data_IF_901888063551
#
_entry.id   IF_901888063551
#
_cell.length_a   1.000
_cell.length_b   1.000
_cell.length_c   1.000
_cell.angle_alpha   90.00
_cell.angle_beta   90.00
_cell.angle_gamma   90.00
#
_symmetry.space_group_name_H-M   'P 1'
#
loop_
_entity.id
_entity.type
_entity.pdbx_description
1 polymer ?
#
# COMPACT_ATOMS: atom_id res chain seq x y z
N UNK A 1 89.00 8.08 -22.76
CA UNK A 1 88.89 6.28 -22.93
C UNK A 1 88.03 5.62 -21.71
N UNK A 2 87.03 5.62 -22.00
CA UNK A 2 86.34 4.78 -21.14
C UNK A 2 86.71 3.98 -19.90
N UNK A 3 85.65 4.30 -18.41
CA UNK A 3 85.30 3.45 -17.14
C UNK A 3 84.29 4.48 -16.38
N UNK A 4 82.94 4.41 -16.54
CA UNK A 4 81.78 2.92 -16.23
C UNK A 4 81.79 2.55 -14.61
N UNK A 5 81.20 2.78 -13.82
CA UNK A 5 80.87 2.21 -12.39
C UNK A 5 80.31 2.88 -11.02
N UNK A 6 79.73 2.55 -10.55
CA UNK A 6 79.39 2.24 -9.10
C UNK A 6 79.21 3.30 -8.27
N UNK A 7 77.81 3.23 -7.41
CA UNK A 7 77.66 3.99 -6.11
C UNK A 7 78.47 3.11 -4.73
N UNK A 8 78.13 3.94 -3.85
CA UNK A 8 78.56 3.95 -2.45
C UNK A 8 76.80 4.23 -1.75
N UNK A 9 75.87 3.17 -1.45
CA UNK A 9 74.77 3.05 -0.40
C UNK A 9 75.47 4.37 0.71
N UNK A 10 74.50 5.07 1.03
CA UNK A 10 73.96 5.87 2.60
C UNK A 10 72.73 4.89 3.18
N UNK A 11 73.11 4.25 4.15
CA UNK A 11 72.08 3.69 5.07
C UNK A 11 71.12 5.27 5.60
N UNK A 12 69.86 5.43 5.99
CA UNK A 12 69.36 6.15 7.01
C UNK A 12 67.95 5.34 7.18
N UNK A 13 68.09 5.20 8.48
CA UNK A 13 67.52 4.62 9.42
C UNK A 13 66.00 5.32 9.87
N UNK A 14 65.40 5.14 9.14
CA UNK A 14 63.54 5.78 9.49
C UNK A 14 63.05 5.09 10.73
N UNK A 15 62.83 5.39 11.77
CA UNK A 15 62.16 4.58 13.23
C UNK A 15 60.86 5.11 12.77
N UNK A 16 60.07 3.96 12.23
CA UNK A 16 58.67 3.89 12.91
C UNK A 16 58.21 4.61 13.82
N UNK A 17 56.88 5.55 13.38
CA UNK A 17 56.34 5.93 14.27
C UNK A 17 54.84 5.44 14.17
N UNK A 18 53.97 3.86 14.84
CA UNK A 18 52.91 3.96 15.25
C UNK A 18 51.71 4.87 15.47
N UNK A 19 51.08 5.36 14.78
CA UNK A 19 49.51 5.92 14.78
C UNK A 19 48.86 5.43 15.07
N UNK A 20 47.93 5.32 15.84
CA UNK A 20 46.60 4.00 16.08
C UNK A 20 45.84 4.60 15.12
N UNK A 21 45.05 4.03 13.91
CA UNK A 21 44.36 4.43 12.86
C UNK A 21 42.83 4.40 13.89
N UNK A 22 42.46 5.57 14.29
CA UNK A 22 41.01 5.18 14.97
C UNK A 22 40.05 5.58 14.11
N UNK A 23 39.44 4.19 13.34
CA UNK A 23 38.89 3.87 12.11
C UNK A 23 36.63 4.41 13.10
N UNK A 24 36.68 5.76 12.50
CA UNK A 24 35.58 6.66 12.76
C UNK A 24 34.54 5.68 11.96
N UNK A 25 33.56 5.06 12.15
CA UNK A 25 32.48 4.60 11.09
C UNK A 25 31.63 5.78 10.85
N UNK A 26 31.19 6.23 10.15
CA UNK A 26 30.44 7.55 10.00
C UNK A 26 29.27 6.69 9.62
N UNK A 27 27.94 6.06 10.22
CA UNK A 27 26.99 6.01 9.98
C UNK A 27 26.29 6.70 9.43
N UNK A 28 26.40 7.47 8.11
CA UNK A 28 25.24 8.17 7.47
C UNK A 28 24.02 7.78 7.95
N UNK A 29 23.31 8.05 8.58
CA UNK A 29 21.60 8.43 8.57
C UNK A 29 21.22 8.91 7.68
N UNK A 30 21.30 8.38 6.37
CA UNK A 30 19.83 8.75 5.43
C UNK A 30 18.76 8.97 5.95
N UNK A 31 18.19 10.45 6.44
CA UNK A 31 17.15 10.81 6.62
C UNK A 31 16.17 10.85 5.68
N UNK A 32 15.15 9.77 5.43
CA UNK A 32 14.15 9.93 4.42
C UNK A 32 13.54 11.27 4.76
N UNK A 33 13.23 12.70 3.66
CA UNK A 33 12.72 13.46 3.70
C UNK A 33 10.83 12.31 3.89
N UNK A 34 10.09 13.07 5.00
CA UNK A 34 8.45 12.60 4.91
C UNK A 34 7.92 13.52 3.85
N UNK A 35 8.03 13.00 2.87
CA UNK A 35 6.65 13.49 1.48
C UNK A 35 5.27 13.86 2.19
N UNK A 36 4.77 15.38 1.59
CA UNK A 36 3.64 15.82 2.80
C UNK A 36 2.92 14.45 2.40
N UNK A 37 2.06 14.42 3.42
CA UNK A 37 0.89 13.65 3.33
C UNK A 37 -0.39 13.88 2.33
N UNK A 38 -0.69 12.90 1.70
CA UNK A 38 -1.47 12.87 0.41
C UNK A 38 -2.98 12.97 1.06
N UNK A 39 -3.91 13.77 0.96
CA UNK A 39 -5.12 13.86 1.85
C UNK A 39 -6.27 13.92 0.29
N UNK A 40 -7.13 13.06 0.89
CA UNK A 40 -7.75 12.92 -0.55
C UNK A 40 -9.70 12.91 -0.20
N UNK A 41 -10.16 14.25 -0.91
CA UNK A 41 -11.96 14.41 0.15
C UNK A 41 -12.87 13.45 -0.17
N UNK A 42 -13.11 12.06 -0.30
CA UNK A 42 -14.40 11.96 -0.72
C UNK A 42 -16.06 11.59 0.14
N UNK A 43 -17.33 12.57 -0.63
CA UNK A 43 -18.50 12.99 0.30
C UNK A 43 -18.43 13.88 1.63
N UNK A 44 -17.25 14.34 0.87
CA UNK A 44 -17.05 15.52 2.02
C UNK A 44 -16.28 14.50 3.86
N UNK A 45 -15.93 13.56 3.54
CA UNK A 45 -15.12 13.09 4.36
C UNK A 45 -13.25 13.12 3.98
N UNK A 46 -12.72 13.68 4.63
CA UNK A 46 -11.39 14.19 4.15
C UNK A 46 -10.32 12.41 5.18
N UNK A 47 -9.76 12.02 4.04
CA UNK A 47 -8.81 10.27 4.57
C UNK A 47 -7.41 10.93 3.86
N UNK A 48 -6.42 10.94 4.90
CA UNK A 48 -5.25 10.83 4.93
C UNK A 48 -4.23 9.38 4.33
N UNK A 49 -4.11 9.27 3.22
CA UNK A 49 -3.39 8.00 2.86
C UNK A 49 -2.32 7.60 3.91
N UNK A 50 -1.83 6.67 4.10
CA UNK A 50 -0.58 6.15 4.77
C UNK A 50 0.36 6.26 3.93
N UNK A 51 1.62 6.71 4.45
CA UNK A 51 2.71 7.26 3.87
C UNK A 51 3.28 6.64 2.59
N UNK A 52 3.26 5.04 2.94
CA UNK A 52 3.98 4.13 1.78
C UNK A 52 3.05 4.28 0.55
N UNK A 53 1.82 4.41 0.67
CA UNK A 53 0.67 4.33 -0.02
C UNK A 53 1.02 5.14 -1.57
N UNK A 54 1.69 4.77 -2.65
CA UNK A 54 1.44 5.62 -3.71
C UNK A 54 0.55 6.18 -4.83
N UNK A 55 -0.15 7.12 -4.67
CA UNK A 55 -1.56 7.80 -4.98
C UNK A 55 -1.10 7.63 -6.72
N UNK A 56 -2.37 7.19 -7.17
CA UNK A 56 -2.23 7.01 -8.82
C UNK A 56 -3.65 7.42 -9.02
N UNK A 57 -3.48 7.98 -10.92
CA UNK A 57 -4.52 8.83 -11.27
C UNK A 57 -5.57 7.85 -11.49
N UNK A 58 -6.82 8.46 -10.97
CA UNK A 58 -7.85 7.64 -11.13
C UNK A 58 -8.10 6.85 -12.16
N UNK A 59 -8.47 6.00 -12.45
CA UNK A 59 -8.68 4.64 -13.89
C UNK A 59 -9.82 5.63 -14.42
N UNK A 60 -10.72 5.38 -13.90
CA UNK A 60 -12.28 6.15 -14.08
C UNK A 60 -12.83 7.09 -13.65
N UNK A 61 -14.20 7.98 -14.02
CA UNK A 61 -14.67 9.03 -12.91
C UNK A 61 -14.93 8.71 -11.93
N UNK A 62 -15.73 7.28 -12.02
CA UNK A 62 -16.11 6.49 -10.92
C UNK A 62 -15.34 6.11 -9.52
N UNK A 63 -14.08 6.75 -9.86
CA UNK A 63 -13.09 6.40 -9.00
C UNK A 63 -12.47 7.49 -8.44
N UNK A 64 -12.98 8.60 -7.04
CA UNK A 64 -12.66 9.16 -6.63
C UNK A 64 -11.03 9.32 -6.16
N UNK A 65 -10.57 8.49 -5.70
CA UNK A 65 -9.34 7.92 -5.30
C UNK A 65 -8.94 6.37 -5.82
N UNK A 66 -7.38 6.15 -5.98
CA UNK A 66 -6.69 5.20 -6.65
C UNK A 66 -5.16 5.28 -5.82
N UNK A 67 -5.26 4.15 -4.79
CA UNK A 67 -3.67 4.35 -4.15
C UNK A 67 -2.93 2.93 -5.39
N UNK A 68 -1.97 3.07 -4.94
CA UNK A 68 -0.98 1.51 -5.38
C UNK A 68 -0.42 1.33 -3.98
N UNK A 69 -0.98 -0.43 -3.48
CA UNK A 69 -0.22 0.08 -1.84
C UNK A 69 0.89 -1.25 -1.75
N UNK A 70 1.88 -0.72 -1.12
CA UNK A 70 3.21 -1.75 -1.45
C UNK A 70 3.35 -2.93 -0.53
N UNK A 71 3.81 -4.00 -0.89
CA UNK A 71 3.88 -5.29 -0.85
C UNK A 71 5.61 -5.59 -0.79
N UNK A 72 5.68 -7.02 0.11
CA UNK A 72 7.35 -7.22 -0.26
C UNK A 72 7.80 -7.57 -1.80
N UNK A 73 8.55 -7.08 -2.01
CA UNK A 73 9.49 -7.10 -3.15
C UNK A 73 8.91 -8.07 -4.69
N UNK A 74 8.74 -9.40 -4.22
CA UNK A 74 8.85 -10.53 -4.65
C UNK A 74 7.13 -10.95 -4.94
N UNK A 75 6.32 -9.56 -4.47
CA UNK A 75 4.96 -9.75 -4.36
C UNK A 75 4.32 -8.72 -5.70
N UNK A 76 3.33 -8.84 -6.17
CA UNK A 76 2.55 -7.47 -6.69
C UNK A 76 1.98 -7.02 -5.78
N UNK A 77 2.18 -5.39 -5.87
CA UNK A 77 1.16 -4.46 -5.15
C UNK A 77 0.08 -4.62 -5.37
N UNK A 78 -1.23 -4.19 -4.22
CA UNK A 78 -2.55 -3.98 -4.40
C UNK A 78 -3.01 -2.61 -4.80
N UNK A 79 -3.89 -2.77 -5.57
CA UNK A 79 -4.53 -1.75 -6.06
C UNK A 79 -5.80 -1.62 -4.91
N UNK A 80 -5.90 0.00 -4.16
CA UNK A 80 -7.15 0.49 -3.18
C UNK A 80 -7.51 1.72 -3.53
N UNK A 81 -8.57 1.23 -4.17
CA UNK A 81 -9.55 2.33 -4.75
C UNK A 81 -10.74 2.61 -4.21
N UNK A 82 -11.44 4.08 -4.21
CA UNK A 82 -12.47 4.92 -3.31
C UNK A 82 -13.27 4.69 -4.61
N UNK A 83 -14.83 4.11 -4.29
CA UNK A 83 -15.46 4.87 -5.42
C UNK A 83 -16.43 5.62 -4.39
N UNK A 84 -17.25 6.09 -5.04
CA UNK A 84 -18.36 7.55 -5.10
C UNK A 84 -19.32 7.64 -5.97
N UNK A 85 -20.42 6.88 -5.78
CA UNK A 85 -21.83 7.19 -7.20
C UNK A 85 -22.42 8.42 -6.52
N UNK A 86 -22.19 9.31 -6.03
CA UNK A 86 -22.98 10.34 -5.71
C UNK A 86 -24.16 9.81 -4.10
N UNK A 87 -25.16 10.94 -3.68
CA UNK A 87 -26.13 10.41 -2.76
C UNK A 87 -27.09 9.14 -3.22
N UNK A 88 -27.31 8.57 -2.50
CA UNK A 88 -28.27 6.97 -2.68
C UNK A 88 -28.10 6.57 -3.72
N UNK A 89 -26.62 6.62 -4.19
CA UNK A 89 -25.70 5.46 -5.29
C UNK A 89 -25.60 3.88 -4.59
N UNK A 90 -25.43 3.12 -5.16
CA UNK A 90 -24.68 2.00 -5.33
C UNK A 90 -25.47 0.44 -4.70
N UNK A 91 -26.48 1.19 -3.78
CA UNK A 91 -27.33 -0.09 -3.45
C UNK A 91 -26.89 -0.29 -2.04
N UNK A 92 -26.14 0.33 -1.40
CA UNK A 92 -26.25 0.12 0.29
C UNK A 92 -25.16 -1.14 0.27
N UNK A 93 -24.55 -1.71 1.76
CA UNK A 93 -23.49 -2.45 2.17
C UNK A 93 -23.74 -3.65 1.50
N UNK A 94 -24.82 -4.41 1.89
CA UNK A 94 -24.94 -5.28 1.58
C UNK A 94 -25.10 -6.06 0.21
N UNK A 95 -26.03 -4.94 -0.62
CA UNK A 95 -25.49 -5.45 -2.02
C UNK A 95 -24.36 -5.25 -2.39
N UNK A 96 -23.82 -4.53 -1.91
CA UNK A 96 -21.98 -4.54 -2.75
C UNK A 96 -21.12 -5.18 -1.70
N UNK A 97 -21.35 -6.11 -0.39
CA UNK A 97 -20.81 -7.66 -0.30
C UNK A 97 -21.00 -8.66 -1.16
N UNK A 98 -22.22 -8.36 -1.53
CA UNK A 98 -22.65 -9.56 -2.08
C UNK A 98 -22.00 -9.77 -3.28
N UNK A 99 -21.93 -8.50 -3.97
CA UNK A 99 -21.44 -8.48 -5.15
C UNK A 99 -19.68 -8.86 -5.09
N UNK A 100 -19.23 -7.92 -4.35
CA UNK A 100 -17.59 -8.43 -4.11
C UNK A 100 -17.14 -9.79 -3.58
N UNK A 101 -18.07 -10.33 -3.59
CA UNK A 101 -17.94 -11.94 -2.90
C UNK A 101 -18.03 -12.80 -4.65
N UNK A 102 -19.26 -11.82 -4.97
CA UNK A 102 -19.14 -12.53 -6.77
C UNK A 102 -18.20 -12.69 -7.21
N UNK A 103 -17.19 -11.60 -6.94
CA UNK A 103 -15.56 -11.50 -8.30
C UNK A 103 -14.99 -12.66 -7.56
N UNK A 104 -14.94 -13.65 -6.55
CA UNK A 104 -14.75 -14.67 -6.63
C UNK A 104 -14.73 -15.78 -7.55
N UNK A 105 -13.76 -16.59 -7.64
CA UNK A 105 -14.19 -18.26 -8.27
C UNK A 105 -15.22 -19.23 -7.17
N UNK A 106 -16.23 -19.88 -7.55
CA UNK A 106 -16.93 -20.48 -6.54
C UNK A 106 -16.65 -21.44 -5.94
N UNK A 107 -15.34 -22.33 -6.63
CA UNK A 107 -14.71 -23.53 -6.14
C UNK A 107 -12.74 -22.96 -6.18
N UNK A 108 -12.09 -23.06 -5.12
CA UNK A 108 -12.90 -23.52 -3.77
C UNK A 108 -13.11 -21.90 -3.36
N UNK A 109 -14.55 -22.22 -2.69
CA UNK A 109 -15.63 -21.45 -1.67
C UNK A 109 -14.26 -20.64 -1.15
N UNK A 110 -14.87 -19.20 -1.93
CA UNK A 110 -13.99 -18.00 -1.13
C UNK A 110 -14.34 -17.85 0.41
N UNK A 111 -13.20 -18.02 1.03
CA UNK A 111 -13.41 -17.50 2.26
C UNK A 111 -13.46 -15.89 3.09
N UNK A 112 -14.47 -15.94 3.57
CA UNK A 112 -15.00 -14.43 3.73
C UNK A 112 -15.28 -14.37 5.44
N UNK A 113 -15.05 -12.74 5.59
CA UNK A 113 -15.49 -12.06 7.10
C UNK A 113 -15.51 -10.53 6.94
N UNK A 114 -17.03 -10.83 7.06
CA UNK A 114 -17.63 -9.20 7.66
C UNK A 114 -17.92 -8.88 8.88
N UNK A 115 -17.84 -7.92 8.79
CA UNK A 115 -17.94 -6.91 10.48
C UNK A 115 -18.74 -5.60 10.20
N UNK A 116 -19.52 -5.39 10.91
CA UNK A 116 -20.08 -3.64 11.10
C UNK A 116 -19.89 -3.15 12.34
N UNK A 117 -19.99 -1.81 12.11
CA UNK A 117 -19.26 -0.72 13.62
C UNK A 117 -20.18 0.24 13.20
N UNK A 118 -19.79 1.28 14.27
CA UNK A 118 -19.93 2.64 14.07
C UNK A 118 -18.52 3.36 14.91
N UNK A 119 -18.15 4.20 13.60
CA UNK A 119 -17.25 5.27 14.49
C UNK A 119 -17.26 6.59 13.91
N UNK A 120 -17.58 7.24 14.80
CA UNK A 120 -17.97 8.48 14.88
C UNK A 120 -19.20 8.69 14.92
N UNK A 121 -20.45 7.82 15.07
CA UNK A 121 -21.54 7.82 14.66
C UNK A 121 -21.81 7.11 12.95
N UNK A 122 -20.72 7.38 12.72
CA UNK A 122 -20.98 6.79 11.29
C UNK A 122 -20.93 5.49 10.92
N UNK A 123 -21.73 4.64 10.52
CA UNK A 123 -21.94 3.59 10.44
C UNK A 123 -21.25 2.59 9.37
N UNK A 124 -20.25 2.00 9.36
CA UNK A 124 -18.91 1.06 8.79
C UNK A 124 -18.76 0.02 8.77
N UNK A 125 -18.81 -0.52 7.65
CA UNK A 125 -19.18 -2.09 7.19
C UNK A 125 -17.72 -2.48 6.62
N UNK A 126 -17.14 -3.42 7.18
CA UNK A 126 -15.68 -4.01 6.44
C UNK A 126 -16.23 -5.45 5.85
N UNK A 127 -15.24 -5.90 4.84
CA UNK A 127 -15.54 -7.35 4.40
C UNK A 127 -13.72 -7.52 4.57
N UNK A 128 -13.20 -8.93 4.35
CA UNK A 128 -12.09 -9.44 3.86
C UNK A 128 -12.23 -10.79 3.25
N UNK A 129 -12.17 -10.74 1.99
CA UNK A 129 -12.04 -12.13 0.87
C UNK A 129 -11.42 -12.63 0.71
N UNK A 130 -10.99 -13.92 0.35
CA UNK A 130 -9.75 -14.45 -0.09
C UNK A 130 -10.05 -15.73 -0.91
N UNK A 131 -9.06 -16.01 -1.95
CA UNK A 131 -9.76 -17.05 -2.50
C UNK A 131 -8.90 -16.96 -3.99
N UNK A 132 -9.44 -17.13 -4.89
CA UNK A 132 -9.17 -17.07 -6.83
C UNK A 132 -10.36 -15.79 -7.09
N UNK A 133 -9.40 -14.33 -7.27
CA UNK A 133 -10.11 -13.26 -8.12
C UNK A 133 -10.34 -13.46 -9.16
N UNK A 134 -11.50 -12.97 -9.68
CA UNK A 134 -11.48 -13.31 -11.35
C UNK A 134 -11.61 -11.95 -11.63
N UNK A 135 -10.50 -11.44 -12.36
CA UNK A 135 -9.90 -9.92 -12.25
C UNK A 135 -10.11 -9.87 -13.74
N UNK A 136 -10.98 -8.52 -13.68
CA UNK A 136 -11.01 -7.58 -15.49
C UNK A 136 -11.74 -6.86 -15.04
N UNK A 137 -12.90 -6.27 -16.48
CA UNK A 137 -13.70 -5.42 -15.92
C UNK A 137 -15.09 -5.48 -15.16
N UNK A 138 -15.51 -4.87 -15.00
CA UNK A 138 -16.88 -4.80 -13.91
C UNK A 138 -17.97 -5.22 -14.28
N UNK A 139 -17.96 -5.20 -15.59
CA UNK A 139 -19.56 -5.82 -16.49
C UNK A 139 -18.84 -6.45 -17.56
N UNK A 140 -19.46 -7.57 -18.04
CA UNK A 140 -18.90 -8.53 -18.94
C UNK A 140 -17.31 -8.75 -19.28
N UNK A 141 -16.60 -9.16 -20.41
CA UNK A 141 -15.69 -9.12 -20.73
C UNK A 141 -14.98 -10.79 -19.82
N UNK A 142 -13.69 -11.11 -20.19
CA UNK A 142 -13.07 -11.83 -20.30
C UNK A 142 -12.27 -11.16 -18.70
N UNK A 143 -12.59 -12.33 -17.94
CA UNK A 143 -11.57 -12.35 -16.10
C UNK A 143 -10.74 -13.07 -16.16
N UNK A 144 -9.38 -12.60 -15.37
CA UNK A 144 -8.34 -13.63 -15.75
C UNK A 144 -8.35 -13.93 -14.10
N UNK A 145 -8.02 -15.21 -13.86
CA UNK A 145 -8.25 -15.80 -12.44
C UNK A 145 -7.02 -15.48 -11.83
N UNK A 146 -6.88 -15.17 -10.43
CA UNK A 146 -5.71 -14.77 -9.65
C UNK A 146 -5.82 -15.56 -8.23
N UNK A 147 -5.42 -16.50 -8.49
CA UNK A 147 -5.04 -17.45 -7.06
C UNK A 147 -4.58 -16.75 -6.41
N UNK A 148 -4.64 -16.85 -5.03
CA UNK A 148 -4.09 -16.50 -3.57
C UNK A 148 -3.88 -15.08 -3.92
N UNK A 149 -5.19 -14.35 -4.21
CA UNK A 149 -5.62 -12.80 -4.29
C UNK A 149 -6.66 -12.99 -2.96
N UNK A 150 -6.74 -11.43 -2.50
CA UNK A 150 -7.48 -11.11 -1.22
C UNK A 150 -8.40 -9.75 -1.79
N UNK A 151 -9.19 -9.71 -1.16
CA UNK A 151 -10.23 -8.42 -1.09
C UNK A 151 -10.48 -7.35 0.29
N UNK A 152 -9.81 -6.85 0.04
CA UNK A 152 -10.58 -6.08 1.67
C UNK A 152 -11.38 -4.96 1.26
N UNK A 153 -12.51 -5.03 1.88
CA UNK A 153 -13.59 -3.76 1.47
C UNK A 153 -14.16 -2.97 2.75
N UNK A 154 -13.88 -1.77 2.66
CA UNK A 154 -14.47 -0.90 3.60
C UNK A 154 -15.45 -0.13 3.31
N UNK A 155 -16.88 0.10 3.67
CA UNK A 155 -17.88 0.75 2.71
C UNK A 155 -18.48 1.68 4.03
N UNK A 156 -18.62 3.05 4.10
CA UNK A 156 -18.87 4.46 4.44
C UNK A 156 -19.90 4.56 4.24
N UNK A 157 -21.02 4.58 5.37
CA UNK A 157 -22.03 5.25 5.32
C UNK A 157 -22.06 6.90 5.34
N UNK A 158 -21.37 7.53 4.53
CA UNK A 158 -21.10 8.82 5.01
C UNK A 158 -22.58 9.83 4.45
N UNK A 159 -22.50 10.95 5.45
CA UNK A 159 -23.41 12.28 5.61
C UNK A 159 -23.82 12.48 3.75
N UNK A 160 -23.12 12.17 3.05
CA UNK A 160 -23.62 12.90 1.67
C UNK A 160 -23.26 11.61 0.75
N UNK A 161 -23.52 10.70 1.28
CA UNK A 161 -23.46 9.36 0.22
C UNK A 161 -22.83 8.65 0.86
N UNK A 162 -22.86 6.89 0.26
CA UNK A 162 -22.10 6.32 0.41
C UNK A 162 -20.61 6.19 0.11
N UNK A 163 -19.55 5.84 0.96
CA UNK A 163 -17.93 5.53 0.37
C UNK A 163 -17.37 4.34 0.71
N UNK A 164 -17.14 3.24 -1.05
CA UNK A 164 -16.71 2.49 -1.05
C UNK A 164 -15.46 1.87 -1.42
N UNK A 165 -14.70 1.65 0.00
CA UNK A 165 -12.68 1.65 -0.45
C UNK A 165 -13.25 0.22 -0.70
N UNK A 166 -12.08 0.24 -1.41
CA UNK A 166 -11.89 -1.68 -2.21
C UNK A 166 -10.61 -1.88 -2.61
N UNK A 167 -9.90 -2.94 -1.64
CA UNK A 167 -8.18 -3.34 -1.77
C UNK A 167 -8.20 -4.76 -2.63
N UNK A 168 -7.63 -4.84 -3.45
CA UNK A 168 -7.61 -6.00 -4.23
C UNK A 168 -6.01 -6.42 -4.96
N UNK A 169 -5.55 -7.16 -4.60
CA UNK A 169 -4.00 -7.89 -4.62
C UNK A 169 -3.98 -8.98 -3.66
N UNK A 170 -2.58 -9.57 -3.96
CA UNK A 170 -2.23 -10.70 -3.22
C UNK A 170 -2.43 -11.08 -2.03
N UNK A 171 -2.80 -11.71 -1.45
CA UNK A 171 -3.11 -12.05 -0.31
C UNK A 171 -2.16 -11.38 0.58
N UNK A 172 -1.22 -11.63 1.20
CA UNK A 172 -0.38 -10.94 1.51
C UNK A 172 -0.34 -9.63 1.95
N UNK A 173 -0.28 -8.73 0.81
CA UNK A 173 -0.44 -7.47 0.25
C UNK A 173 -1.32 -6.84 0.81
N UNK A 174 -2.76 -7.35 0.80
CA UNK A 174 -4.15 -7.45 1.70
C UNK A 174 -4.10 -7.15 2.72
N UNK A 175 -3.58 -8.40 3.12
CA UNK A 175 -3.04 -8.46 5.01
C UNK A 175 -2.46 -7.24 5.31
N UNK A 176 -1.42 -7.74 5.29
CA UNK A 176 -0.47 -6.45 5.67
C UNK A 176 -0.45 -5.26 5.54
N UNK A 177 -2.06 -4.36 5.03
CA UNK A 177 -1.81 -3.43 4.70
C UNK A 177 -3.45 -2.90 5.52
N UNK A 178 -4.23 -4.25 6.37
CA UNK A 178 -5.25 -4.57 7.62
C UNK A 178 -5.13 -2.67 8.31
N UNK A 179 -3.84 -2.59 8.80
CA UNK A 179 -4.03 -1.93 10.28
C UNK A 179 -3.51 -0.53 9.52
N UNK A 180 -2.87 -0.56 8.66
CA UNK A 180 -3.04 1.24 7.70
C UNK A 180 -4.26 1.59 7.26
N UNK A 181 -4.98 0.74 6.83
CA UNK A 181 -6.42 1.00 6.18
C UNK A 181 -7.23 1.57 7.03
N UNK A 182 -7.48 0.69 8.43
CA UNK A 182 -8.01 0.70 9.77
C UNK A 182 -7.61 1.97 10.00
N UNK A 183 -6.59 2.51 10.32
CA UNK A 183 -5.78 3.17 10.66
C UNK A 183 -6.96 4.86 10.40
N UNK A 184 -6.63 4.96 8.96
CA UNK A 184 -6.79 6.04 7.63
C UNK A 184 -8.76 6.01 8.13
N UNK A 185 -9.29 4.89 8.04
CA UNK A 185 -10.64 4.99 8.32
C UNK A 185 -11.12 5.42 9.49
N UNK A 186 -10.26 5.14 10.72
CA UNK A 186 -10.80 5.51 11.79
C UNK A 186 -10.44 7.17 11.88
N UNK A 187 -9.17 7.60 11.74
CA UNK A 187 -8.16 8.57 11.98
C UNK A 187 -9.76 9.77 10.90
N UNK A 188 -10.49 9.33 9.55
CA UNK A 188 -11.28 10.04 8.95
C UNK A 188 -12.15 10.11 9.49
N UNK A 189 -13.06 9.13 10.29
CA UNK A 189 -14.09 9.00 11.13
C UNK A 189 -14.24 9.96 12.70
N UNK A 190 -13.19 9.63 13.48
CA UNK A 190 -13.22 10.30 14.66
C UNK A 190 -13.13 11.18 15.26
N UNK A 191 -13.59 12.46 14.08
CA UNK A 191 -13.29 14.11 14.12
C UNK A 191 -14.46 14.75 14.70
#
# INVERSE_FOLDING_TARGET
>A
MIDAGACPRYAFGMKAALFPLFLFVACTTTLVAADKPVVVEVAGVKFTAPAQWASERPASRMRAAQFKVPGPKDLKPASCVFFYFGPGGAGGAEANVKRWLGQFAPAPKVKSDVKSEKIGGVGVTHLIARGTYLDGPPFGGAKIPRKDYAMRGVIIMAPRGAIFIKMTGPNAVVEGAEKALTAMVQGALKK
#
